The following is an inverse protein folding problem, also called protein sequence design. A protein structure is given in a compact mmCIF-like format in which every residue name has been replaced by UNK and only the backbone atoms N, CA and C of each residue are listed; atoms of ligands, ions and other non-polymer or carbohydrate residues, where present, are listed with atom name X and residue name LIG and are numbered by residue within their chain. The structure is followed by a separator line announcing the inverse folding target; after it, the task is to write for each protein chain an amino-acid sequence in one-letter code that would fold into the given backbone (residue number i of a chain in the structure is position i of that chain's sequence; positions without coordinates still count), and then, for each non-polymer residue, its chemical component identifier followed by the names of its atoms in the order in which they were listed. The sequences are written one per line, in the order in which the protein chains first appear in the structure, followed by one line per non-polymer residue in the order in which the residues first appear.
data_IF_567412173157
#
_entry.id   IF_567412173157
#
_cell.length_a   1.000
_cell.length_b   1.000
_cell.length_c   1.000
_cell.angle_alpha   90.00
_cell.angle_beta   90.00
_cell.angle_gamma   90.00
#
_symmetry.space_group_name_H-M   'P 1'
#
loop_
_entity.id
_entity.type
_entity.pdbx_description
1 polymer ?
#
# COMPACT_ATOMS: atom_id res chain seq x y z
N UNK A 1 6.19 12.99 7.69
CA UNK A 1 4.57 12.84 7.83
C UNK A 1 4.34 13.07 9.05
N UNK A 2 3.24 14.07 9.02
CA UNK A 2 2.63 14.60 10.22
C UNK A 2 0.93 13.97 9.96
N UNK A 3 0.43 13.33 11.61
CA UNK A 3 -1.06 13.30 11.16
C UNK A 3 -2.23 13.74 10.45
N UNK A 4 -1.94 15.38 10.03
CA UNK A 4 -2.54 15.43 9.27
C UNK A 4 -2.20 14.95 7.91
N UNK A 5 -1.51 14.99 7.47
CA UNK A 5 -0.86 14.70 6.14
C UNK A 5 -1.22 13.15 6.29
N UNK A 6 -0.86 12.38 7.39
CA UNK A 6 -1.12 10.81 6.93
C UNK A 6 -2.47 10.53 6.87
N UNK A 7 -3.45 11.53 7.57
CA UNK A 7 -4.41 11.09 7.56
C UNK A 7 -5.51 11.36 5.95
N UNK A 8 -4.84 12.88 5.32
CA UNK A 8 -5.19 12.97 4.44
C UNK A 8 -4.93 12.11 3.26
N UNK A 9 -3.44 11.15 3.29
CA UNK A 9 -3.08 10.32 2.47
C UNK A 9 -3.79 9.02 2.57
N UNK A 10 -4.28 8.37 4.13
CA UNK A 10 -5.17 7.74 3.79
C UNK A 10 -6.23 7.75 3.32
N UNK A 11 -6.74 9.09 3.23
CA UNK A 11 -8.37 9.03 2.41
C UNK A 11 -7.94 9.00 0.98
N UNK A 12 -7.20 9.34 0.57
CA UNK A 12 -6.91 8.65 -1.03
C UNK A 12 -6.45 8.09 -1.71
N UNK A 13 -5.83 7.02 -0.36
CA UNK A 13 -5.29 5.73 -0.58
C UNK A 13 -6.63 4.93 -1.04
N UNK A 14 -7.52 5.23 0.14
CA UNK A 14 -8.67 4.54 0.13
C UNK A 14 -9.75 4.44 -0.61
N UNK A 15 -10.15 5.71 -1.35
CA UNK A 15 -10.52 6.54 -2.31
C UNK A 15 -9.95 5.31 -4.10
N UNK A 16 -9.09 6.16 -3.64
CA UNK A 16 -8.28 4.89 -5.10
C UNK A 16 -8.22 3.52 -5.42
N UNK A 17 -8.28 3.03 -4.33
CA UNK A 17 -8.71 1.25 -4.31
C UNK A 17 -9.83 1.26 -3.75
N UNK A 18 -10.73 1.42 -3.89
CA UNK A 18 -12.26 1.42 -3.69
C UNK A 18 -12.33 0.64 -5.04
N UNK A 19 -13.09 -0.70 -4.78
CA UNK A 19 -13.44 -1.07 -5.77
C UNK A 19 -12.46 -2.13 -7.27
N UNK A 20 -10.77 -1.62 -6.42
CA UNK A 20 -9.76 -1.93 -7.23
C UNK A 20 -8.89 -3.77 -6.49
N UNK A 21 -9.50 -4.16 -6.17
CA UNK A 21 -9.10 -5.04 -5.04
C UNK A 21 -9.09 -6.76 -5.24
N UNK A 22 -9.49 -6.51 -6.46
CA UNK A 22 -10.04 -8.82 -6.71
C UNK A 22 -9.34 -9.82 -7.79
N UNK A 23 -7.94 -8.75 -7.90
CA UNK A 23 -7.29 -10.03 -8.78
C UNK A 23 -6.12 -10.43 -7.95
N UNK A 24 -5.29 -11.55 -7.94
CA UNK A 24 -4.25 -11.35 -7.42
C UNK A 24 -2.64 -10.61 -7.48
N UNK A 25 -3.24 -10.04 -8.84
CA UNK A 25 -1.81 -9.14 -8.92
C UNK A 25 -1.81 -7.95 -8.46
N UNK A 26 -3.00 -7.70 -8.08
CA UNK A 26 -3.46 -6.11 -6.81
C UNK A 26 -2.61 -5.94 -5.93
N UNK A 27 -2.28 -7.41 -5.28
CA UNK A 27 -1.82 -7.17 -3.80
C UNK A 27 -0.72 -6.90 -2.90
N UNK A 28 0.37 -7.27 -4.00
CA UNK A 28 1.53 -6.31 -4.17
C UNK A 28 1.63 -5.12 -4.43
N UNK A 29 1.10 -4.44 -4.93
CA UNK A 29 0.74 -2.68 -5.55
C UNK A 29 0.16 -2.17 -4.09
N UNK A 30 -1.18 -2.93 -3.49
CA UNK A 30 -1.66 -2.35 -2.64
C UNK A 30 -0.57 -2.11 -1.32
N UNK A 31 0.02 -3.44 -1.12
CA UNK A 31 1.03 -2.84 0.44
C UNK A 31 2.00 -2.18 0.00
N UNK A 32 3.00 -2.08 -1.26
CA UNK A 32 4.01 -1.20 -1.22
C UNK A 32 3.29 0.26 -1.44
N UNK A 33 1.82 0.89 -2.07
CA UNK A 33 1.40 2.09 -2.20
C UNK A 33 0.90 2.53 -0.80
N UNK A 34 0.25 1.33 0.24
CA UNK A 34 0.18 1.62 1.55
C UNK A 34 0.91 2.15 2.29
N UNK A 35 2.19 1.53 2.30
CA UNK A 35 3.24 1.68 2.99
C UNK A 35 4.32 2.80 2.64
N UNK A 36 4.15 2.97 1.56
CA UNK A 36 4.53 4.49 1.30
C UNK A 36 4.20 5.39 1.32
N UNK A 37 2.93 5.77 0.81
CA UNK A 37 1.73 6.74 0.51
C UNK A 37 1.13 7.14 1.78
N UNK A 38 0.77 6.54 2.68
CA UNK A 38 0.45 6.65 4.05
C UNK A 38 1.16 6.31 5.25
N UNK A 39 1.85 5.67 5.41
CA UNK A 39 2.95 5.89 6.44
C UNK A 39 4.37 6.02 6.19
N UNK A 40 4.82 6.64 5.04
CA UNK A 40 5.59 6.99 4.71
C UNK A 40 6.89 6.46 4.64
N UNK A 41 6.81 4.85 4.32
CA UNK A 41 8.01 3.75 4.82
C UNK A 41 8.90 3.63 3.43
N UNK A 42 10.20 4.45 3.86
CA UNK A 42 11.36 4.66 2.97
C UNK A 42 12.04 3.08 2.69
N UNK A 43 12.37 2.68 1.12
CA UNK A 43 12.43 1.41 0.91
C UNK A 43 11.58 0.24 1.59
N UNK A 44 10.03 0.34 1.02
CA UNK A 44 9.73 -0.45 1.47
C UNK A 44 9.53 -1.97 0.54
N UNK A 45 10.58 -2.49 -0.28
CA UNK A 45 10.93 -3.37 -0.79
C UNK A 45 11.89 -4.38 -0.45
N UNK A 46 12.41 -3.59 0.98
CA UNK A 46 13.70 -3.75 1.44
C UNK A 46 12.65 -4.59 2.95
N UNK A 47 11.89 -4.15 3.57
CA UNK A 47 11.36 -4.08 4.64
C UNK A 47 9.99 -5.18 4.71
N UNK A 48 9.48 -5.30 3.28
CA UNK A 48 8.61 -6.30 3.38
C UNK A 48 8.70 -7.53 2.16
N UNK A 49 8.21 -8.87 2.75
CA UNK A 49 8.57 -9.96 2.13
C UNK A 49 6.84 -10.41 1.42
N UNK A 50 6.81 -10.77 0.73
CA UNK A 50 5.58 -11.21 0.02
C UNK A 50 5.58 -12.74 -0.23
N UNK A 51 4.57 -13.40 0.76
CA UNK A 51 4.16 -14.94 0.15
C UNK A 51 4.42 -15.14 -1.46
N UNK A 52 5.62 -16.11 -1.52
CA UNK A 52 5.78 -17.00 -2.77
C UNK A 52 4.72 -17.69 -3.45
N UNK A 53 4.55 -17.40 -4.50
CA UNK A 53 2.42 -18.09 -5.03
C UNK A 53 3.79 -19.68 -5.54
N UNK A 54 3.71 -20.79 -4.46
CA UNK A 54 3.67 -21.84 -4.84
C UNK A 54 2.31 -22.41 -5.55
N UNK A 55 3.19 -22.47 -7.02
CA UNK A 55 2.76 -23.19 -8.00
C UNK A 55 1.74 -24.14 -8.08
#
# INVERSE_FOLDING_TARGET
MTDVQQRAAAKHFAEYWKGKGYEKGESQKFWLSLLSDVFGVEHVAETIEFEDQVG
#
